data_IF_974724462238
#
_entry.id   IF_974724462238
#
_cell.length_a   1.000
_cell.length_b   1.000
_cell.length_c   1.000
_cell.angle_alpha   90.00
_cell.angle_beta   90.00
_cell.angle_gamma   90.00
#
_symmetry.space_group_name_H-M   'P 1'
#
loop_
_entity.id
_entity.type
_entity.pdbx_description
1 polymer ?
#
# COMPACT_ATOMS: atom_id res chain seq x y z
N UNK A 1 8.97 12.38 15.81
CA UNK A 1 8.72 12.08 14.79
C UNK A 1 9.30 13.42 14.00
N UNK A 2 9.52 13.31 12.10
CA UNK A 2 9.72 14.01 11.77
C UNK A 2 8.45 15.12 11.03
N UNK A 3 8.89 16.31 11.26
CA UNK A 3 8.16 17.34 10.67
C UNK A 3 7.04 17.36 9.84
N UNK A 4 7.35 16.71 8.59
CA UNK A 4 6.62 16.23 7.70
C UNK A 4 5.16 15.49 7.73
N UNK A 5 5.74 14.25 8.80
CA UNK A 5 4.58 13.44 9.26
C UNK A 5 3.49 14.38 9.83
N UNK A 6 4.33 15.31 10.77
CA UNK A 6 3.01 16.42 11.37
C UNK A 6 2.15 17.04 10.82
N UNK A 7 2.77 17.51 9.05
CA UNK A 7 1.99 18.64 8.44
C UNK A 7 0.62 17.85 7.66
N UNK A 8 1.09 16.33 7.59
CA UNK A 8 0.33 15.72 6.59
C UNK A 8 -1.15 15.42 7.71
N UNK A 9 -0.72 15.02 8.86
CA UNK A 9 -2.23 14.91 9.81
C UNK A 9 -2.59 16.01 9.87
N UNK A 10 -2.29 17.27 9.87
CA UNK A 10 -3.09 18.54 10.44
C UNK A 10 -3.85 18.87 9.14
N UNK A 11 -3.46 18.40 7.71
CA UNK A 11 -4.53 18.16 6.92
C UNK A 11 -5.01 17.59 6.71
N UNK A 12 -5.36 15.92 7.17
CA UNK A 12 -6.13 15.24 6.78
C UNK A 12 -7.61 15.88 6.84
N UNK A 13 -7.92 16.48 8.05
CA UNK A 13 -8.97 16.35 8.69
C UNK A 13 -9.81 17.44 7.79
N UNK A 14 -9.38 18.71 7.29
CA UNK A 14 -9.85 19.47 6.27
C UNK A 14 -9.64 19.52 4.29
N UNK A 15 -8.56 18.67 4.17
CA UNK A 15 -7.80 18.32 2.86
C UNK A 15 -7.51 16.94 3.26
N UNK A 16 -7.82 16.00 3.08
CA UNK A 16 -7.01 14.18 2.63
C UNK A 16 -5.96 14.40 1.54
N UNK A 17 -6.78 15.22 0.36
CA UNK A 17 -5.98 14.99 -0.98
C UNK A 17 -4.51 15.25 -0.75
N UNK A 18 -4.14 16.67 -0.10
CA UNK A 18 -3.60 17.64 0.35
C UNK A 18 -2.97 16.85 1.33
N UNK A 19 -2.90 15.93 2.24
CA UNK A 19 -2.14 15.06 2.96
C UNK A 19 -1.75 14.28 2.67
N UNK A 20 -2.03 13.53 1.33
CA UNK A 20 -1.47 12.26 0.62
C UNK A 20 -0.43 12.78 -0.62
N UNK A 21 -0.83 14.06 -0.72
CA UNK A 21 0.48 14.81 -1.47
C UNK A 21 1.88 15.21 -0.66
N UNK A 22 1.62 15.48 0.48
CA UNK A 22 2.37 15.68 1.61
C UNK A 22 3.63 14.71 2.15
N UNK A 23 2.93 13.45 2.22
CA UNK A 23 2.87 12.13 2.45
C UNK A 23 3.64 11.89 1.22
N UNK A 24 3.53 11.69 -0.08
CA UNK A 24 4.11 11.09 -1.35
C UNK A 24 5.40 11.73 -1.62
N UNK A 25 5.65 13.43 -0.98
CA UNK A 25 6.96 13.94 -1.23
C UNK A 25 7.71 13.39 0.18
N UNK A 26 7.63 12.98 0.80
CA UNK A 26 8.30 12.17 1.62
C UNK A 26 9.75 11.56 1.31
N UNK A 27 10.98 11.78 1.44
CA UNK A 27 12.06 11.14 0.73
C UNK A 27 12.07 9.44 1.73
N UNK A 28 11.28 8.82 1.30
CA UNK A 28 11.77 7.50 1.85
C UNK A 28 12.96 6.64 1.21
N UNK A 29 13.48 5.68 2.01
CA UNK A 29 14.38 5.01 1.89
C UNK A 29 14.13 3.98 1.07
N UNK A 30 15.22 3.40 0.04
CA UNK A 30 14.53 1.89 -0.14
C UNK A 30 13.90 1.18 0.69
N UNK A 31 12.77 0.25 0.08
CA UNK A 31 12.06 -0.49 0.94
C UNK A 31 13.16 -1.67 1.51
N UNK A 32 14.46 -2.60 1.59
CA UNK A 32 15.20 -2.76 1.92
C UNK A 32 15.60 -2.13 3.04
N UNK A 33 15.72 -0.86 2.95
CA UNK A 33 16.39 -0.10 4.00
C UNK A 33 15.50 0.60 4.74
N UNK A 34 13.81 0.14 4.73
CA UNK A 34 13.02 0.64 5.77
C UNK A 34 12.82 0.38 7.14
N UNK A 35 12.31 0.90 8.50
CA UNK A 35 12.45 0.44 9.23
C UNK A 35 11.17 0.66 9.43
N UNK A 36 10.09 0.45 10.72
CA UNK A 36 8.95 0.27 10.61
C UNK A 36 8.35 1.27 10.76
N UNK A 37 8.88 2.38 11.27
CA UNK A 37 8.60 4.14 11.54
C UNK A 37 8.27 4.55 9.73
N UNK A 38 9.44 4.11 9.03
CA UNK A 38 9.55 4.52 7.56
C UNK A 38 7.58 4.24 6.92
N UNK A 39 7.86 2.68 7.08
CA UNK A 39 7.04 2.34 6.59
C UNK A 39 5.26 2.91 7.18
N UNK A 40 5.42 3.10 8.47
CA UNK A 40 4.22 3.91 8.64
C UNK A 40 3.60 5.44 7.47
N UNK A 41 4.61 6.23 7.10
CA UNK A 41 4.04 6.84 5.80
C UNK A 41 3.41 6.39 4.65
N UNK A 42 3.94 4.81 4.39
CA UNK A 42 3.46 4.31 3.12
C UNK A 42 1.57 3.58 3.92
N UNK A 43 1.82 3.13 5.05
CA UNK A 43 0.17 2.42 5.90
C UNK A 43 -0.76 3.98 5.89
N UNK A 44 -0.39 5.16 6.24
CA UNK A 44 -0.85 6.34 6.10
C UNK A 44 -1.77 6.83 4.65
N UNK A 45 -0.59 6.77 3.22
CA UNK A 45 -1.05 7.04 2.18
C UNK A 45 -1.85 6.00 2.02
N UNK A 46 -1.84 4.62 1.86
CA UNK A 46 -2.62 3.85 1.88
C UNK A 46 -4.16 3.57 2.56
N UNK A 47 -4.48 4.50 3.89
CA UNK A 47 -5.07 4.23 4.82
C UNK A 47 -5.98 5.80 4.02
N UNK A 48 -5.56 7.00 3.58
CA UNK A 48 -6.41 7.87 2.98
C UNK A 48 -6.69 7.52 1.67
N UNK A 49 -6.28 7.19 0.86
CA UNK A 49 -6.51 6.72 -0.32
C UNK A 49 -7.55 5.93 -0.51
N UNK A 50 -7.91 4.30 0.16
CA UNK A 50 -8.75 3.76 0.47
C UNK A 50 -9.65 4.46 1.29
N UNK A 51 -10.27 5.46 2.22
CA UNK A 51 -10.64 5.76 2.58
C UNK A 51 -11.67 7.24 1.80
N UNK A 52 -10.78 7.09 0.89
CA UNK A 52 -11.88 8.72 -0.38
C UNK A 52 -11.97 7.24 -1.55
N UNK A 53 -11.78 5.87 -1.29
CA UNK A 53 -11.78 5.06 -2.58
C UNK A 53 -11.43 5.20 -4.12
N UNK A 54 -9.96 5.85 -3.68
CA UNK A 54 -9.33 6.19 -4.94
C UNK A 54 -8.15 5.15 -5.28
N UNK A 55 -8.58 3.90 -5.61
CA UNK A 55 -7.86 2.96 -5.81
C UNK A 55 -7.28 2.52 -6.96
N UNK A 56 -7.62 3.96 -7.83
CA UNK A 56 -7.01 3.87 -9.29
C UNK A 56 -5.69 5.04 -9.21
N UNK A 57 -5.63 5.57 -8.17
CA UNK A 57 -4.37 6.30 -8.03
C UNK A 57 -2.86 5.83 -8.21
N UNK A 58 -2.02 6.42 -8.00
CA UNK A 58 -0.76 5.52 -8.50
C UNK A 58 0.07 5.42 -7.60
N UNK A 59 -0.30 5.24 -6.27
CA UNK A 59 0.33 5.23 -4.96
C UNK A 59 -0.12 4.16 -4.56
N UNK A 60 -1.21 3.65 -4.34
CA UNK A 60 -1.81 2.15 -3.39
C UNK A 60 -1.11 0.87 -3.66
N UNK A 61 -0.67 0.70 -4.81
CA UNK A 61 0.31 -0.53 -5.07
C UNK A 61 1.57 -0.25 -4.44
N UNK A 62 2.67 0.68 -4.93
CA UNK A 62 3.43 1.24 -4.58
C UNK A 62 3.61 1.39 -3.01
N UNK A 63 2.91 1.53 -2.36
CA UNK A 63 2.70 2.10 -0.94
C UNK A 63 2.37 0.56 -0.26
N UNK A 64 1.02 -0.11 -0.85
CA UNK A 64 0.66 -1.27 -0.09
C UNK A 64 1.71 -2.39 -0.20
N UNK A 65 3.00 -2.38 -1.09
CA UNK A 65 4.34 -3.04 -1.11
C UNK A 65 4.91 -2.77 -0.18
N UNK A 66 5.36 -1.32 -0.03
CA UNK A 66 6.51 -0.68 0.75
C UNK A 66 6.08 -1.29 1.98
N UNK A 67 4.55 -0.86 2.55
CA UNK A 67 4.20 -0.97 3.87
C UNK A 67 3.90 -2.74 4.14
N UNK A 68 3.64 -3.71 3.06
CA UNK A 68 3.63 -4.85 3.54
C UNK A 68 5.19 -5.82 3.67
N UNK A 69 6.11 -5.17 2.73
CA UNK A 69 6.95 -5.70 3.38
C UNK A 69 7.80 -5.23 4.20
N UNK A 70 7.66 -4.34 4.80
CA UNK A 70 8.10 -3.90 5.95
C UNK A 70 7.60 -4.29 7.42
N UNK A 71 5.96 -4.55 7.74
CA UNK A 71 5.50 -4.72 8.31
C UNK A 71 4.95 -6.14 8.89
N UNK A 72 4.73 -6.62 6.95
CA UNK A 72 4.47 -8.02 7.30
C UNK A 72 2.93 -7.87 6.32
N UNK A 73 2.24 -9.03 5.69
CA UNK A 73 1.22 -9.15 5.23
C UNK A 73 0.06 -8.61 5.80
N UNK A 74 0.06 -9.43 7.10
CA UNK A 74 -1.32 -9.21 8.02
C UNK A 74 -1.10 -7.24 7.95
N UNK A 75 -0.12 -6.95 8.21
CA UNK A 75 -0.86 -5.34 8.20
C UNK A 75 -1.59 -4.30 7.32
N UNK A 76 -1.47 -5.19 5.83
CA UNK A 76 -2.42 -5.03 5.00
C UNK A 76 -3.60 -5.70 4.46
N UNK A 77 -3.99 -6.73 5.64
CA UNK A 77 -5.30 -7.86 5.05
C UNK A 77 -6.66 -6.82 5.02
N UNK A 78 -6.52 -5.49 5.54
CA UNK A 78 -7.58 -4.97 5.49
C UNK A 78 -7.89 -4.25 4.40
N UNK A 79 -6.58 -3.76 3.52
CA UNK A 79 -6.64 -3.17 2.59
C UNK A 79 -6.78 -4.52 0.92
N UNK A 80 -6.69 -4.98 1.59
CA UNK A 80 -6.74 -6.68 0.33
C UNK A 80 -8.17 -6.67 0.30
N UNK A 81 -8.53 -6.90 1.35
CA UNK A 81 -10.36 -6.81 1.67
C UNK A 81 -10.72 -6.08 0.94
N UNK A 82 -10.66 -5.01 1.10
CA UNK A 82 -11.40 -3.35 0.45
C UNK A 82 -11.25 -4.29 -1.33
N UNK A 83 -9.85 -4.08 -1.74
CA UNK A 83 -9.61 -4.07 -3.03
C UNK A 83 -10.09 -5.64 -3.55
N UNK A 84 -10.60 -6.40 -2.58
CA UNK A 84 -10.89 -7.97 -3.44
C UNK A 84 -12.18 -7.57 -3.55
N UNK A 85 -13.16 -6.72 -2.74
CA UNK A 85 -14.49 -6.73 -3.06
C UNK A 85 -14.78 -5.93 -3.95
N UNK A 86 -13.87 -4.80 -4.03
CA UNK A 86 -14.12 -3.83 -5.21
C UNK A 86 -13.42 -4.47 -6.61
N UNK A 87 -12.94 -5.51 -6.56
CA UNK A 87 -12.33 -6.45 -8.21
C UNK A 87 -10.93 -5.99 -8.57
N UNK A 88 -10.54 -4.85 -7.59
CA UNK A 88 -9.21 -4.83 -8.07
C UNK A 88 -7.90 -5.80 -7.72
N UNK A 89 -8.00 -6.94 -8.18
CA UNK A 89 -7.38 -8.23 -8.43
C UNK A 89 -6.38 -8.34 -9.25
N UNK A 90 -5.67 -7.29 -10.58
CA UNK A 90 -4.58 -6.96 -11.29
C UNK A 90 -3.90 -6.38 -9.74
N UNK A 91 -4.36 -5.11 -9.34
CA UNK A 91 -3.66 -4.59 -8.43
C UNK A 91 -2.73 -5.38 -7.58
N UNK A 92 -3.97 -6.42 -6.80
CA UNK A 92 -3.75 -7.92 -5.58
C UNK A 92 -2.64 -8.66 -6.04
N UNK A 93 -2.53 -9.04 -7.43
CA UNK A 93 -1.84 -9.63 -8.10
C UNK A 93 -0.02 -9.03 -8.04
N UNK A 94 -0.17 -8.07 -8.23
CA UNK A 94 0.79 -7.49 -8.51
C UNK A 94 1.69 -7.25 -7.19
N UNK A 95 0.87 -6.24 -6.15
CA UNK A 95 1.26 -6.45 -4.52
C UNK A 95 1.63 -7.64 -4.49
N UNK A 96 1.25 -8.74 -4.15
CA UNK A 96 1.55 -10.12 -4.03
C UNK A 96 2.99 -10.72 -4.71
N UNK A 97 2.97 -10.39 -5.88
CA UNK A 97 4.23 -10.39 -6.72
C UNK A 97 5.09 -9.80 -6.35
N UNK A 98 5.12 -8.80 -6.11
CA UNK A 98 6.56 -7.69 -5.50
C UNK A 98 6.88 -8.11 -4.16
N UNK A 99 5.64 -7.88 -2.70
CA UNK A 99 6.04 -8.04 -1.93
C UNK A 99 7.03 -9.82 -1.77
N UNK A 100 6.70 -10.71 -2.23
CA UNK A 100 7.43 -11.93 -2.17
C UNK A 100 8.57 -12.12 -3.05
N UNK A 101 8.70 -10.79 -3.85
CA UNK A 101 10.17 -10.65 -5.03
C UNK A 101 9.50 -11.64 -6.14
N UNK A 102 8.94 -12.39 -6.28
CA UNK A 102 8.26 -13.34 -7.46
C UNK A 102 7.64 -12.28 -8.52
N UNK A 103 8.13 -13.32 -9.77
CA UNK A 103 7.44 -13.30 -11.40
C UNK A 103 5.74 -13.13 -10.74
N UNK A 104 5.21 -12.49 -11.95
CA UNK A 104 3.73 -12.46 -12.09
C UNK A 104 3.11 -14.34 -12.26
N UNK A 105 3.73 -15.31 -12.91
CA UNK A 105 3.63 -16.51 -13.13
C UNK A 105 4.35 -17.57 -12.48
N UNK A 106 4.91 -16.79 -11.35
CA UNK A 106 5.74 -17.93 -10.50
C UNK A 106 4.54 -19.25 -9.66
N UNK A 107 4.94 -20.21 -9.91
CA UNK A 107 3.48 -21.09 -10.01
C UNK A 107 3.09 -21.16 -8.58
N UNK A 108 3.54 -20.77 -7.58
CA UNK A 108 3.07 -20.44 -6.16
C UNK A 108 2.19 -19.90 -5.82
N UNK A 109 2.50 -18.48 -6.79
CA UNK A 109 1.59 -17.19 -6.57
C UNK A 109 0.38 -17.49 -7.61
N UNK A 110 0.63 -18.10 -8.79
CA UNK A 110 -0.55 -18.81 -9.73
C UNK A 110 -1.44 -19.83 -8.98
N UNK A 111 -1.14 -20.26 -8.23
CA UNK A 111 -2.06 -21.36 -7.42
C UNK A 111 -2.86 -20.56 -6.10
N UNK A 112 -2.07 -19.89 -5.31
CA UNK A 112 -2.65 -18.55 -4.57
C UNK A 112 -3.72 -17.70 -5.05
N UNK A 113 -3.33 -17.53 -6.72
CA UNK A 113 -4.27 -16.51 -7.10
C UNK A 113 -5.83 -17.34 -7.60
N UNK A 114 -5.77 -18.43 -7.59
CA UNK A 114 -6.92 -19.07 -8.52
C UNK A 114 -7.26 -19.55 -7.27
N UNK A 115 -6.70 -20.17 -6.16
CA UNK A 115 -7.34 -20.14 -4.56
C UNK A 115 -8.29 -18.73 -4.63
N UNK A 116 -7.53 -17.66 -4.62
CA UNK A 116 -8.53 -16.12 -4.21
C UNK A 116 -9.37 -15.97 -5.54
N UNK A 117 -9.46 -16.58 -6.42
CA UNK A 117 -10.62 -16.22 -7.48
C UNK A 117 -10.04 -14.97 -8.24
N UNK A 118 -8.72 -14.31 -8.62
CA UNK A 118 -8.27 -13.36 -9.01
C UNK A 118 -7.63 -13.70 -10.37
N UNK A 119 -7.48 -14.71 -10.94
CA UNK A 119 -7.18 -15.23 -12.06
C UNK A 119 -8.75 -16.63 -12.70
#
# INVERSE_FOLDING_TARGET
MPTFSLFGYMLEPSDPQAAVDVFCRFPLKPVAEQSFNDAFISGEIVRLLMSQKQHDHSQPGPSLVAHGKVMGLSCIEKYVNILDGESKTALLRNVYARINNKQHDDPDLQDFFKFKCWI
#
